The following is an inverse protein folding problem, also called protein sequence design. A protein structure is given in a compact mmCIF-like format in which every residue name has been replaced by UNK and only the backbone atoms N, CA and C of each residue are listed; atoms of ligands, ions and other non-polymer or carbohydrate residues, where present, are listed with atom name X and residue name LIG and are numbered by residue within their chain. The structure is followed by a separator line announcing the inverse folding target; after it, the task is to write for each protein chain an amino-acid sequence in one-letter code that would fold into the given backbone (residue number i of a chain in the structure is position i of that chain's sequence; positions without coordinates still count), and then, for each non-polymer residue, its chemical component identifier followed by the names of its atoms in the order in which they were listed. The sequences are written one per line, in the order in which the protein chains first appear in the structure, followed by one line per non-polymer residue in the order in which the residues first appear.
data_IF_985186475799
#
_entry.id   IF_985186475799
#
_cell.length_a   1.000
_cell.length_b   1.000
_cell.length_c   1.000
_cell.angle_alpha   90.00
_cell.angle_beta   90.00
_cell.angle_gamma   90.00
#
_symmetry.space_group_name_H-M   'P 1'
#
loop_
_entity.id
_entity.type
_entity.pdbx_description
1 polymer ?
#
# COMPACT_ATOMS: atom_id res chain seq x y z
N UNK A 1 70.41 -32.30 -9.34
CA UNK A 1 70.24 -31.41 -9.72
C UNK A 1 68.24 -31.85 -9.90
N UNK A 2 67.88 -32.36 -8.81
CA UNK A 2 66.49 -33.03 -8.27
C UNK A 2 65.84 -32.67 -7.51
N UNK A 3 65.94 -31.56 -6.61
CA UNK A 3 65.04 -31.60 -5.83
C UNK A 3 63.78 -30.05 -6.14
N UNK A 4 64.18 -29.29 -6.86
CA UNK A 4 63.49 -28.29 -7.64
C UNK A 4 62.30 -28.09 -7.89
N UNK A 5 61.64 -29.63 -8.61
CA UNK A 5 60.31 -29.67 -9.41
C UNK A 5 59.20 -30.23 -8.40
N UNK A 6 59.48 -30.74 -7.07
CA UNK A 6 58.18 -31.57 -5.97
C UNK A 6 57.63 -30.17 -5.01
N UNK A 7 58.47 -28.83 -5.01
CA UNK A 7 57.76 -28.14 -4.98
C UNK A 7 56.48 -26.92 -5.20
N UNK A 8 56.77 -27.12 -6.71
CA UNK A 8 55.70 -26.02 -7.62
C UNK A 8 54.45 -26.96 -7.43
N UNK A 9 54.29 -28.56 -7.73
CA UNK A 9 53.40 -29.27 -7.70
C UNK A 9 51.89 -28.93 -6.91
N UNK A 10 52.73 -29.41 -5.57
CA UNK A 10 52.07 -28.26 -3.85
C UNK A 10 50.68 -27.14 -4.29
N UNK A 11 51.23 -26.01 -4.76
CA UNK A 11 51.20 -24.77 -4.89
C UNK A 11 50.13 -24.42 -5.83
N UNK A 12 50.15 -25.20 -6.97
CA UNK A 12 49.38 -24.61 -8.05
C UNK A 12 47.84 -25.71 -8.09
N UNK A 13 47.91 -26.77 -7.26
CA UNK A 13 47.32 -27.45 -7.04
C UNK A 13 45.58 -26.92 -6.46
N UNK A 14 45.65 -26.14 -5.42
CA UNK A 14 44.37 -25.45 -4.98
C UNK A 14 43.80 -24.60 -6.00
N UNK A 15 44.32 -24.05 -6.54
CA UNK A 15 44.31 -22.77 -8.16
C UNK A 15 43.75 -23.85 -9.30
N UNK A 16 44.42 -24.63 -9.14
CA UNK A 16 43.73 -25.33 -10.65
C UNK A 16 42.24 -25.62 -10.43
N UNK A 17 41.75 -26.37 -9.13
CA UNK A 17 40.47 -26.79 -8.48
C UNK A 17 39.76 -25.41 -8.26
N UNK A 18 39.96 -24.11 -8.37
CA UNK A 18 39.11 -23.14 -8.23
C UNK A 18 38.58 -22.88 -9.30
N UNK A 19 39.26 -22.75 -10.52
CA UNK A 19 39.06 -22.28 -11.45
C UNK A 19 38.25 -22.95 -12.21
N UNK A 20 38.54 -24.82 -12.21
CA UNK A 20 37.68 -25.89 -12.45
C UNK A 20 35.89 -25.33 -11.77
N UNK A 21 35.89 -25.13 -10.69
CA UNK A 21 35.06 -24.66 -9.60
C UNK A 21 33.99 -22.99 -10.06
N UNK A 22 34.92 -22.44 -10.72
CA UNK A 22 34.46 -21.43 -11.63
C UNK A 22 34.11 -21.51 -12.92
N UNK A 23 34.59 -22.44 -13.60
CA UNK A 23 34.55 -22.69 -14.93
C UNK A 23 33.07 -23.63 -15.10
N UNK A 24 32.59 -24.09 -14.26
CA UNK A 24 31.63 -25.15 -13.58
C UNK A 24 30.16 -24.28 -13.41
N UNK A 25 30.06 -23.37 -12.92
CA UNK A 25 29.38 -22.05 -12.49
C UNK A 25 29.35 -21.37 -13.60
N UNK A 26 30.15 -21.24 -14.72
CA UNK A 26 29.71 -20.26 -16.08
C UNK A 26 29.25 -21.12 -16.80
N UNK A 27 29.05 -22.33 -16.68
CA UNK A 27 28.55 -22.69 -18.05
C UNK A 27 26.54 -23.34 -17.21
N UNK A 28 26.31 -22.49 -16.04
CA UNK A 28 25.14 -22.58 -15.95
C UNK A 28 24.10 -21.46 -15.87
N UNK A 29 25.26 -20.24 -16.19
CA UNK A 29 24.19 -19.32 -17.09
C UNK A 29 23.95 -18.98 -18.08
N UNK A 30 24.30 -19.78 -18.86
CA UNK A 30 23.81 -20.31 -20.28
C UNK A 30 22.72 -21.18 -20.15
N UNK A 31 22.08 -21.32 -19.66
CA UNK A 31 20.34 -21.67 -19.59
C UNK A 31 19.55 -21.17 -20.94
N UNK A 32 19.76 -22.18 -21.91
CA UNK A 32 18.73 -22.27 -23.43
C UNK A 32 18.35 -20.90 -23.43
N UNK A 33 19.09 -20.94 -24.65
CA UNK A 33 18.65 -19.57 -25.84
C UNK A 33 18.06 -21.16 -26.39
N UNK A 34 16.68 -21.15 -26.67
CA UNK A 34 16.21 -22.03 -27.61
C UNK A 34 16.70 -21.59 -28.99
N UNK A 35 17.13 -22.73 -29.82
CA UNK A 35 17.67 -22.30 -31.57
C UNK A 35 16.74 -22.23 -31.93
N UNK A 36 15.34 -21.73 -31.82
CA UNK A 36 13.84 -21.74 -32.62
C UNK A 36 13.88 -20.04 -32.93
N UNK A 37 14.15 -19.71 -34.32
CA UNK A 37 14.10 -18.40 -35.15
C UNK A 37 12.32 -17.98 -35.13
N UNK A 38 11.56 -19.22 -34.41
CA UNK A 38 10.01 -19.65 -34.98
C UNK A 38 9.91 -18.57 -32.83
N UNK A 39 9.33 -17.18 -32.81
CA UNK A 39 8.69 -16.67 -31.84
C UNK A 39 7.22 -17.00 -31.98
N UNK A 40 6.64 -17.78 -31.16
CA UNK A 40 5.08 -18.06 -30.99
C UNK A 40 4.67 -17.20 -30.40
N UNK A 41 5.05 -15.91 -30.19
CA UNK A 41 5.13 -14.57 -29.99
C UNK A 41 4.14 -13.57 -30.54
N UNK A 42 3.95 -13.69 -32.03
CA UNK A 42 3.20 -13.03 -32.63
C UNK A 42 1.92 -13.27 -33.33
N UNK A 43 1.19 -13.14 -32.18
CA UNK A 43 -0.13 -13.09 -31.98
C UNK A 43 -1.07 -13.73 -33.52
N UNK A 44 -1.81 -14.84 -32.97
CA UNK A 44 -2.40 -15.36 -34.19
C UNK A 44 -3.13 -14.07 -35.18
N UNK A 45 -2.62 -14.79 -36.47
CA UNK A 45 -3.98 -13.08 -37.37
C UNK A 45 -5.39 -12.85 -37.55
N UNK A 46 -6.03 -14.08 -36.33
CA UNK A 46 -7.75 -14.80 -36.30
C UNK A 46 -7.81 -14.11 -34.96
N UNK A 47 -7.15 -13.83 -33.96
CA UNK A 47 -7.06 -13.64 -33.01
C UNK A 47 -6.76 -12.21 -32.40
N UNK A 48 -7.90 -11.47 -31.57
CA UNK A 48 -7.89 -9.92 -30.81
C UNK A 48 -6.56 -9.47 -30.42
N UNK A 49 -6.14 -8.25 -30.91
CA UNK A 49 -4.85 -7.25 -30.06
C UNK A 49 -5.12 -7.25 -28.99
N UNK A 50 -5.21 -7.82 -28.17
CA UNK A 50 -5.70 -7.76 -26.42
C UNK A 50 -4.16 -8.18 -26.01
N UNK A 51 -4.19 -7.14 -24.70
CA UNK A 51 -2.87 -7.45 -23.87
C UNK A 51 -3.15 -8.86 -22.99
N UNK A 52 -2.40 -9.83 -23.18
CA UNK A 52 -2.28 -11.06 -22.68
C UNK A 52 -0.79 -12.07 -22.07
N UNK A 53 0.36 -10.68 -22.46
CA UNK A 53 1.28 -10.72 -21.67
C UNK A 53 2.31 -10.01 -20.35
N UNK A 54 3.00 -10.60 -19.86
CA UNK A 54 3.62 -9.78 -19.01
C UNK A 54 4.33 -8.56 -19.55
N UNK A 55 4.60 -7.47 -19.43
CA UNK A 55 4.79 -6.41 -20.51
C UNK A 55 3.73 -5.34 -21.59
N UNK A 56 2.75 -6.23 -21.28
CA UNK A 56 1.62 -5.77 -22.21
C UNK A 56 1.21 -4.29 -21.25
N UNK A 57 0.46 -3.28 -22.36
CA UNK A 57 -0.05 -1.96 -21.42
C UNK A 57 -1.64 -2.21 -21.90
N UNK A 58 -2.69 -1.90 -20.56
CA UNK A 58 -3.67 -1.60 -20.53
C UNK A 58 -4.15 -0.54 -20.31
N UNK A 59 -5.32 0.42 -20.78
CA UNK A 59 -5.55 1.45 -20.35
C UNK A 59 -6.97 1.09 -19.57
N UNK A 60 -6.99 1.49 -18.08
CA UNK A 60 -8.03 1.35 -17.23
C UNK A 60 -8.76 2.88 -17.31
N UNK A 61 -10.32 2.77 -17.19
CA UNK A 61 -10.87 4.00 -17.37
C UNK A 61 -11.40 3.96 -15.23
N UNK A 62 -11.24 4.43 -14.73
CA UNK A 62 -11.06 4.62 -13.43
C UNK A 62 -12.50 5.80 -13.23
N UNK A 63 -13.74 4.72 -12.80
CA UNK A 63 -15.07 5.85 -12.02
C UNK A 63 -15.30 5.31 -10.93
N UNK A 64 -14.30 6.25 -9.89
CA UNK A 64 -14.69 6.04 -8.25
C UNK A 64 -15.64 6.91 -7.52
N UNK A 65 -16.55 6.80 -7.23
CA UNK A 65 -17.55 7.34 -5.47
C UNK A 65 -17.87 6.93 -4.70
N UNK A 66 -16.85 7.40 -4.14
CA UNK A 66 -16.49 6.93 -1.92
C UNK A 66 -17.35 8.33 -1.63
N UNK A 67 -18.61 7.44 -0.74
CA UNK A 67 -19.46 8.29 0.28
C UNK A 67 -18.69 7.82 1.67
N UNK A 68 -17.88 8.04 3.07
CA UNK A 68 -18.21 7.55 3.98
C UNK A 68 -18.17 9.47 5.17
N UNK A 69 -19.42 8.31 5.39
CA UNK A 69 -20.47 9.35 6.56
C UNK A 69 -19.64 8.36 8.10
N UNK A 70 -18.71 9.56 8.74
CA UNK A 70 -18.47 8.85 10.37
C UNK A 70 -19.24 9.99 11.11
N UNK A 71 -20.45 8.79 11.87
CA UNK A 71 -21.59 9.77 12.95
C UNK A 71 -20.21 9.17 14.27
N UNK A 72 -20.11 9.76 14.92
CA UNK A 72 -20.01 9.76 16.20
C UNK A 72 -20.31 10.09 17.75
N UNK A 73 -20.93 9.11 18.50
CA UNK A 73 -22.07 9.61 19.15
C UNK A 73 -21.52 9.54 20.72
N UNK A 74 -20.80 10.46 21.40
CA UNK A 74 -20.25 9.92 22.81
C UNK A 74 -20.90 10.60 23.77
N UNK A 75 -21.41 9.26 24.60
CA UNK A 75 -21.69 10.05 25.93
C UNK A 75 -21.44 9.72 27.19
N UNK A 76 -20.60 10.42 27.68
CA UNK A 76 -19.75 10.31 29.09
C UNK A 76 -20.86 10.82 29.88
N UNK A 77 -21.09 9.85 31.04
CA UNK A 77 -21.91 10.14 32.27
C UNK A 77 -20.35 10.06 33.37
N UNK A 78 -20.32 10.84 33.88
CA UNK A 78 -19.36 10.78 35.38
C UNK A 78 -20.16 10.92 36.08
N UNK A 79 -19.92 9.77 37.19
CA UNK A 79 -20.67 10.18 38.90
C UNK A 79 -19.62 10.22 39.33
N UNK A 80 -19.62 11.41 40.03
CA UNK A 80 -18.18 11.81 40.92
C UNK A 80 -18.64 11.82 42.18
N UNK A 81 -18.78 10.59 43.11
CA UNK A 81 -19.06 10.66 44.66
C UNK A 81 -17.76 10.33 45.14
N UNK A 82 -17.52 11.56 46.23
CA UNK A 82 -16.49 11.77 46.37
C UNK A 82 -16.84 11.72 48.12
N UNK A 83 -17.54 10.65 49.00
CA UNK A 83 -18.15 10.86 50.28
C UNK A 83 -16.39 10.94 51.57
N UNK A 84 -15.96 12.20 51.73
CA UNK A 84 -15.07 12.39 52.73
C UNK A 84 -15.49 12.12 54.00
N UNK A 85 -15.44 10.98 54.96
CA UNK A 85 -15.92 10.46 56.25
C UNK A 85 -14.43 11.73 57.38
N UNK A 86 -16.16 11.68 58.36
CA UNK A 86 -14.89 12.91 59.30
C UNK A 86 -13.58 11.03 59.83
N UNK A 87 -12.03 11.85 59.39
CA UNK A 87 -11.06 11.14 59.60
C UNK A 87 -10.11 10.96 58.60
N UNK A 88 -10.57 10.96 57.23
CA UNK A 88 -9.82 11.06 55.98
C UNK A 88 -8.49 11.79 56.07
N UNK A 89 -7.17 11.78 56.86
CA UNK A 89 -6.29 12.26 56.26
C UNK A 89 -5.75 13.45 57.27
N UNK A 90 -4.36 14.02 57.32
CA UNK A 90 -3.79 14.24 58.40
C UNK A 90 -4.23 16.30 57.99
N UNK A 91 -4.59 16.14 56.61
CA UNK A 91 -4.96 17.89 55.76
C UNK A 91 -6.35 18.00 56.35
N UNK A 92 -7.35 17.20 56.45
CA UNK A 92 -8.42 17.57 56.81
C UNK A 92 -9.49 17.30 58.01
N UNK A 93 -8.29 17.60 59.01
CA UNK A 93 -8.88 17.62 60.95
C UNK A 93 -9.54 18.49 61.25
N UNK A 94 -10.05 19.67 60.62
CA UNK A 94 -10.89 20.84 60.93
C UNK A 94 -11.78 21.39 60.10
N UNK A 95 -11.86 20.15 58.63
CA UNK A 95 -13.32 20.67 57.95
C UNK A 95 -14.60 20.07 58.50
N UNK A 96 -15.81 20.87 58.57
CA UNK A 96 -16.85 19.73 58.38
C UNK A 96 -17.19 19.50 57.21
N UNK A 97 -18.06 18.39 57.65
CA UNK A 97 -18.68 17.33 56.86
C UNK A 97 -19.34 18.19 55.10
N UNK A 98 -18.02 18.19 54.40
CA UNK A 98 -18.26 18.86 53.04
C UNK A 98 -18.24 18.07 51.80
N UNK A 99 -20.04 17.45 51.63
CA UNK A 99 -20.55 17.07 50.71
C UNK A 99 -20.56 17.75 49.17
N UNK A 100 -19.59 17.31 48.51
CA UNK A 100 -19.26 17.80 47.38
C UNK A 100 -19.67 16.88 46.08
N UNK A 101 -21.26 17.12 45.73
CA UNK A 101 -22.04 16.05 44.66
C UNK A 101 -21.87 16.94 43.23
N UNK A 102 -20.64 16.69 42.15
CA UNK A 102 -21.27 16.99 40.91
C UNK A 102 -21.21 15.96 39.78
N UNK A 103 -22.64 16.10 39.37
CA UNK A 103 -22.61 15.35 38.04
C UNK A 103 -22.73 15.86 36.61
N UNK A 104 -22.06 15.53 35.87
CA UNK A 104 -21.54 15.79 34.93
C UNK A 104 -21.72 14.70 33.88
N UNK A 105 -22.93 15.33 32.45
CA UNK A 105 -23.35 14.65 31.44
C UNK A 105 -22.97 15.84 30.36
N UNK A 106 -21.76 14.92 29.57
CA UNK A 106 -21.67 15.80 28.02
C UNK A 106 -22.13 14.51 27.48
N UNK A 107 -22.84 14.77 26.17
CA UNK A 107 -23.04 14.27 25.10
C UNK A 107 -22.34 15.11 23.86
N UNK A 108 -21.46 14.83 23.37
CA UNK A 108 -20.81 15.24 22.24
C UNK A 108 -21.41 14.00 20.94
N UNK A 109 -22.21 15.09 20.15
CA UNK A 109 -22.49 15.20 18.55
C UNK A 109 -21.38 15.16 17.39
N UNK A 110 -20.54 14.23 16.47
CA UNK A 110 -19.58 14.76 16.01
C UNK A 110 -19.68 13.79 14.61
N UNK A 111 -20.53 14.58 13.51
CA UNK A 111 -20.87 13.59 12.12
C UNK A 111 -20.25 14.28 11.34
N UNK A 112 -19.12 13.53 10.55
CA UNK A 112 -17.87 14.12 9.44
C UNK A 112 -18.51 12.99 8.30
N UNK A 113 -18.68 13.62 6.86
CA UNK A 113 -19.02 13.54 5.63
C UNK A 113 -17.80 14.00 5.06
N UNK A 114 -17.28 12.92 4.42
CA UNK A 114 -16.36 12.90 3.31
C UNK A 114 -16.60 12.24 2.01
N UNK A 115 -16.85 12.95 0.95
CA UNK A 115 -17.78 12.89 -0.46
C UNK A 115 -16.17 13.24 -1.16
N UNK A 116 -16.24 12.22 -2.18
CA UNK A 116 -14.91 11.84 -3.27
C UNK A 116 -15.16 11.28 -4.54
N UNK A 117 -15.14 12.05 -5.66
CA UNK A 117 -15.37 11.23 -7.20
C UNK A 117 -13.64 11.41 -7.92
N UNK A 118 -13.43 10.71 -8.56
CA UNK A 118 -12.50 10.28 -8.86
C UNK A 118 -13.02 9.50 -10.51
N UNK A 119 -12.39 10.56 -11.80
CA UNK A 119 -12.87 9.87 -13.04
C UNK A 119 -11.72 10.72 -13.95
N UNK A 120 -10.93 9.34 -14.14
CA UNK A 120 -9.69 9.58 -15.13
C UNK A 120 -9.63 7.90 -15.90
N UNK A 121 -8.44 8.24 -16.97
CA UNK A 121 -8.30 7.27 -17.48
C UNK A 121 -6.48 7.21 -17.23
N UNK A 122 -6.12 5.56 -16.69
CA UNK A 122 -4.56 5.92 -16.44
C UNK A 122 -4.34 4.22 -17.56
N UNK A 123 -2.79 4.55 -17.73
CA UNK A 123 -2.74 2.91 -18.71
C UNK A 123 -1.69 2.37 -17.46
N UNK A 124 -1.92 1.52 -17.35
CA UNK A 124 -1.31 0.04 -16.24
C UNK A 124 -0.44 -0.61 -17.30
N UNK A 125 0.47 -1.64 -16.69
CA UNK A 125 1.48 -2.47 -17.34
C UNK A 125 0.65 -3.88 -16.59
N UNK A 126 0.75 -4.91 -17.62
CA UNK A 126 1.19 -6.53 -16.97
C UNK A 126 2.34 -6.62 -16.28
N UNK A 127 2.20 -6.68 -15.13
CA UNK A 127 3.26 -6.82 -14.44
C UNK A 127 3.33 -8.63 -14.24
N UNK A 128 2.64 -9.33 -14.18
CA UNK A 128 2.81 -10.73 -14.28
C UNK A 128 1.25 -11.70 -14.81
N UNK A 129 1.63 -12.67 -15.41
CA UNK A 129 0.67 -13.55 -15.25
C UNK A 129 0.28 -14.88 -14.23
N UNK A 130 -1.16 -15.25 -13.73
CA UNK A 130 -1.24 -15.86 -12.60
C UNK A 130 -1.01 -17.45 -13.47
N UNK A 131 -1.21 -18.67 -13.12
CA UNK A 131 -1.41 -19.66 -13.64
C UNK A 131 -2.99 -19.92 -14.12
N UNK A 132 -4.29 -19.43 -13.59
CA UNK A 132 -5.26 -19.20 -14.28
C UNK A 132 -5.35 -18.47 -15.15
N UNK A 133 -4.14 -17.79 -15.97
CA UNK A 133 -4.68 -16.75 -17.14
C UNK A 133 -4.87 -15.18 -16.61
N UNK A 134 -5.02 -15.01 -15.50
CA UNK A 134 -5.22 -13.95 -15.29
C UNK A 134 -4.14 -13.16 -15.30
N UNK A 135 -4.25 -11.69 -15.36
CA UNK A 135 -3.44 -10.66 -15.59
C UNK A 135 -3.28 -9.84 -14.59
N UNK A 136 -1.85 -9.52 -13.79
CA UNK A 136 -1.96 -8.68 -12.76
C UNK A 136 -1.38 -7.18 -13.35
N UNK A 137 -2.14 -6.23 -12.88
CA UNK A 137 -1.52 -4.75 -13.37
C UNK A 137 -1.12 -4.05 -12.57
N UNK A 138 -0.33 -3.42 -12.95
CA UNK A 138 0.13 -1.95 -12.35
C UNK A 138 0.28 -0.95 -12.78
N UNK A 139 -0.53 0.13 -12.41
CA UNK A 139 -0.39 1.73 -12.97
C UNK A 139 0.09 2.90 -12.26
N UNK A 140 0.93 3.57 -13.08
CA UNK A 140 1.15 5.24 -11.79
C UNK A 140 1.13 6.25 -13.12
N UNK A 141 0.28 6.97 -12.55
CA UNK A 141 0.03 8.31 -13.37
C UNK A 141 0.11 9.56 -12.14
N UNK A 142 1.33 10.62 -12.73
CA UNK A 142 1.66 11.46 -11.64
C UNK A 142 0.92 12.77 -12.82
N UNK A 143 0.00 13.63 -12.05
CA UNK A 143 -0.70 14.56 -12.40
C UNK A 143 0.11 15.89 -12.11
N UNK A 144 0.29 16.70 -12.33
CA UNK A 144 0.53 18.01 -11.94
C UNK A 144 -0.39 18.84 -12.20
N UNK A 145 -1.03 19.45 -10.89
CA UNK A 145 -2.30 20.45 -10.93
C UNK A 145 -1.69 21.80 -9.85
N UNK A 146 -2.02 22.81 -10.92
CA UNK A 146 -2.30 24.48 -9.82
C UNK A 146 -0.82 24.01 -8.69
N UNK A 147 0.50 23.63 -8.78
CA UNK A 147 1.43 23.58 -8.07
C UNK A 147 1.58 22.42 -7.40
N UNK A 148 -0.04 21.78 -7.06
CA UNK A 148 0.38 20.57 -6.37
C UNK A 148 0.71 18.79 -7.37
N UNK A 149 1.27 18.36 -7.22
CA UNK A 149 2.04 16.71 -7.45
C UNK A 149 0.85 15.63 -6.80
N UNK A 150 -0.07 15.62 -8.01
CA UNK A 150 -0.94 13.96 -7.42
C UNK A 150 -0.48 12.91 -7.94
N UNK A 151 -0.17 11.75 -7.30
CA UNK A 151 -0.08 10.62 -8.07
C UNK A 151 -1.44 9.91 -7.54
N UNK A 152 -1.47 8.73 -8.81
CA UNK A 152 -2.44 8.04 -8.69
C UNK A 152 -1.81 6.86 -9.03
N UNK A 153 -2.32 5.54 -7.98
CA UNK A 153 -1.21 4.14 -8.40
C UNK A 153 -2.82 3.25 -8.84
N UNK A 154 -2.36 2.18 -9.39
CA UNK A 154 -3.62 1.47 -9.45
C UNK A 154 -3.01 0.06 -9.42
N UNK A 155 -2.97 -0.84 -9.00
CA UNK A 155 -3.31 -2.23 -8.79
C UNK A 155 -4.36 -3.02 -9.15
N UNK A 156 -4.05 -4.57 -9.18
CA UNK A 156 -5.39 -5.01 -9.45
C UNK A 156 -4.67 -6.56 -10.30
N UNK A 157 -6.29 -7.10 -9.95
CA UNK A 157 -5.96 -8.36 -11.35
C UNK A 157 -7.16 -8.40 -12.10
N UNK A 158 -6.64 -8.82 -13.58
CA UNK A 158 -7.77 -8.49 -14.67
C UNK A 158 -8.18 -9.97 -15.20
N UNK A 159 -9.31 -10.23 -16.24
CA UNK A 159 -9.25 -11.79 -17.08
C UNK A 159 -9.09 -10.87 -18.26
N UNK A 160 -8.37 -11.56 -19.10
CA UNK A 160 -7.98 -11.15 -20.55
C UNK A 160 -9.60 -11.02 -21.35
N UNK A 161 -11.04 -11.84 -20.74
CA UNK A 161 -12.13 -11.42 -21.06
C UNK A 161 -12.73 -10.32 -21.08
N UNK A 162 -12.13 -9.29 -20.15
CA UNK A 162 -12.61 -8.62 -19.79
C UNK A 162 -11.88 -6.88 -20.07
N UNK A 163 -10.91 -7.18 -20.69
CA UNK A 163 -10.34 -6.08 -21.75
C UNK A 163 -10.47 -6.07 -22.96
N UNK A 164 -11.38 -4.56 -23.34
CA UNK A 164 -11.93 -4.74 -24.77
C UNK A 164 -11.03 -4.63 -25.90
N UNK A 165 -11.73 -4.82 -27.04
CA UNK A 165 -10.29 -5.02 -27.95
C UNK A 165 -9.87 -3.87 -28.60
N UNK A 166 -10.07 -2.37 -27.97
CA UNK A 166 -9.47 -1.21 -27.88
C UNK A 166 -8.05 -1.38 -26.91
N UNK A 167 -8.26 -2.54 -25.58
CA UNK A 167 -7.19 -2.32 -24.97
C UNK A 167 -7.94 -1.57 -23.65
N UNK A 168 -8.99 -1.41 -23.48
CA UNK A 168 -9.80 -0.69 -22.44
C UNK A 168 -10.39 -2.00 -21.14
N UNK A 169 -10.38 -1.58 -19.90
CA UNK A 169 -11.13 -2.14 -18.40
C UNK A 169 -11.74 -0.76 -17.78
N UNK A 170 -12.72 -1.30 -17.70
CA UNK A 170 -13.48 -0.66 -16.87
C UNK A 170 -12.80 -0.73 -15.05
N UNK A 171 -12.86 0.34 -14.33
CA UNK A 171 -12.31 0.02 -12.85
C UNK A 171 -13.08 -1.29 -12.06
N UNK A 172 -14.13 -1.17 -12.47
CA UNK A 172 -15.68 -1.91 -11.80
C UNK A 172 -15.07 -3.40 -12.63
N UNK A 173 -14.32 -3.59 -13.43
CA UNK A 173 -14.33 -4.84 -13.81
C UNK A 173 -12.52 -5.65 -12.93
N UNK A 174 -12.07 -5.12 -12.69
CA UNK A 174 -11.63 -5.28 -11.57
C UNK A 174 -11.06 -6.06 -10.59
N UNK A 175 -10.36 -7.23 -10.16
CA UNK A 175 -10.68 -7.63 -9.26
C UNK A 175 -9.18 -7.27 -8.02
N UNK A 176 -9.84 -6.90 -7.02
CA UNK A 176 -9.13 -6.56 -5.52
C UNK A 176 -8.34 -5.11 -5.85
N UNK A 177 -8.82 -4.36 -6.35
CA UNK A 177 -8.48 -3.09 -7.15
C UNK A 177 -8.11 -2.09 -6.29
N UNK A 178 -7.29 -1.92 -6.05
CA UNK A 178 -6.40 -0.91 -5.33
C UNK A 178 -5.82 0.68 -6.15
N UNK A 179 -6.57 1.64 -5.43
CA UNK A 179 -7.14 2.85 -6.40
C UNK A 179 -6.06 4.01 -5.19
N UNK A 180 -4.76 4.24 -5.23
CA UNK A 180 -4.64 5.18 -4.79
C UNK A 180 -4.40 6.71 -5.16
N UNK A 181 -4.80 7.25 -4.43
CA UNK A 181 -4.82 9.12 -4.81
C UNK A 181 -3.95 9.68 -3.44
N UNK A 182 -2.34 10.20 -3.83
CA UNK A 182 -1.91 10.45 -3.25
C UNK A 182 -1.34 12.05 -3.60
N UNK A 183 -1.57 13.36 -2.65
CA UNK A 183 -1.52 14.37 -3.42
C UNK A 183 -1.19 15.60 -2.03
N UNK A 184 0.09 16.26 -2.03
CA UNK A 184 0.82 16.81 -1.41
C UNK A 184 -0.43 18.27 -0.90
N UNK A 185 -1.45 18.78 -0.57
CA UNK A 185 -2.21 19.65 -0.62
C UNK A 185 -2.13 20.04 0.58
N UNK A 186 -2.29 21.58 0.95
CA UNK A 186 -2.39 22.36 2.52
C UNK A 186 -3.69 21.95 3.24
N UNK A 187 -4.43 21.25 2.43
CA UNK A 187 -6.01 21.05 3.08
C UNK A 187 -6.05 19.93 3.93
N UNK A 188 -4.88 18.74 3.77
CA UNK A 188 -4.90 17.94 4.87
C UNK A 188 -4.62 18.10 6.01
N UNK A 189 -4.09 19.44 5.85
CA UNK A 189 -3.04 19.64 7.15
C UNK A 189 -4.03 20.23 8.22
N UNK A 190 -5.35 20.34 7.69
CA UNK A 190 -6.14 21.24 9.22
C UNK A 190 -6.98 20.26 9.65
N UNK A 191 -7.15 18.83 9.37
CA UNK A 191 -7.99 17.60 9.98
C UNK A 191 -7.29 16.83 11.31
N UNK A 192 -6.26 17.55 11.79
CA UNK A 192 -5.80 16.99 12.84
C UNK A 192 -6.26 17.98 14.21
N UNK A 193 -7.09 17.02 14.70
CA UNK A 193 -8.10 18.04 16.53
C UNK A 193 -6.89 18.54 16.76
N UNK A 194 -6.96 20.26 16.91
CA UNK A 194 -6.13 20.86 17.69
C UNK A 194 -6.06 20.13 19.34
N UNK A 195 -4.75 20.53 19.75
CA UNK A 195 -3.91 19.92 20.93
C UNK A 195 -4.69 20.85 22.05
N UNK A 196 -5.33 21.81 21.96
CA UNK A 196 -5.73 22.44 22.76
C UNK A 196 -7.15 21.87 23.04
N UNK A 197 -8.01 21.24 22.53
CA UNK A 197 -9.12 20.47 22.75
C UNK A 197 -8.75 19.07 23.33
N UNK A 198 -8.22 18.73 23.42
CA UNK A 198 -7.25 17.45 24.24
C UNK A 198 -6.64 17.93 25.40
N UNK A 199 -6.27 19.27 25.32
CA UNK A 199 -5.83 19.82 27.36
C UNK A 199 -7.21 19.83 27.97
N UNK A 200 -8.10 20.38 27.17
CA UNK A 200 -9.29 21.39 27.80
C UNK A 200 -10.06 19.90 28.27
N UNK A 201 -10.07 18.83 27.67
CA UNK A 201 -10.82 17.80 28.13
C UNK A 201 -9.63 17.11 29.40
N UNK A 202 -8.37 17.34 29.58
CA UNK A 202 -7.70 16.88 30.63
C UNK A 202 -7.76 17.36 32.07
N UNK A 203 -8.10 18.74 31.61
CA UNK A 203 -7.97 19.47 32.94
C UNK A 203 -9.86 19.49 33.33
N UNK A 204 -10.65 19.93 32.79
CA UNK A 204 -12.17 19.28 33.39
C UNK A 204 -12.45 18.13 33.34
#
# INVERSE_FOLDING_TARGET
MTEGVMTMTRRVLPLLTIAALLCAAANTVLAQRSGSLWRDERGSLFTDLRAMKAGDTVTVLVMESSIASQKASTDLKRDSNFKVGPGGGFLFKNIGEMSYGGSSTSKGEGSTSRSSNLITRLTATVTDVLPNGNLVIQGEREIRTNEENQIIRLSGVIRPSDVSPDNTVSSTLIADAKIELTGKGPIAQRQREGILTQLIRLLF
#
